data_IF_907784407652
#
_entry.id   IF_907784407652
#
_cell.length_a   1.000
_cell.length_b   1.000
_cell.length_c   1.000
_cell.angle_alpha   90.00
_cell.angle_beta   90.00
_cell.angle_gamma   90.00
#
_symmetry.space_group_name_H-M   'P 1'
#
loop_
_entity.id
_entity.type
_entity.pdbx_description
1 polymer ?
#
# COMPACT_ATOMS: atom_id res chain seq x y z
N UNK A 1 51.20 3.01 10.55
CA UNK A 1 49.90 3.26 11.25
C UNK A 1 49.02 4.38 10.75
N UNK A 2 49.76 5.53 10.31
CA UNK A 2 48.55 6.31 9.69
C UNK A 2 48.44 6.12 8.49
N UNK A 3 48.61 5.52 7.34
CA UNK A 3 48.45 4.68 5.96
C UNK A 3 47.50 3.91 6.42
N UNK A 4 47.31 3.06 7.27
CA UNK A 4 46.03 2.04 7.24
C UNK A 4 44.49 2.55 7.77
N UNK A 5 44.63 3.57 8.53
CA UNK A 5 43.68 4.52 9.02
C UNK A 5 43.20 4.86 7.56
N UNK A 6 43.82 5.69 6.86
CA UNK A 6 43.59 6.17 6.06
C UNK A 6 42.52 4.95 4.64
N UNK A 7 43.27 3.82 4.26
CA UNK A 7 42.59 2.69 3.95
C UNK A 7 41.51 2.64 4.26
N UNK A 8 40.91 2.19 5.80
CA UNK A 8 39.81 1.83 6.64
C UNK A 8 38.89 3.24 6.19
N UNK A 9 39.33 4.34 6.36
CA UNK A 9 38.57 4.91 6.26
C UNK A 9 37.78 5.35 4.57
N UNK A 10 38.45 5.29 4.09
CA UNK A 10 38.18 5.29 2.05
C UNK A 10 37.29 4.00 2.30
N UNK A 11 37.84 2.99 2.63
CA UNK A 11 36.52 2.05 2.02
C UNK A 11 35.69 1.78 2.88
N UNK A 12 35.22 2.65 4.37
CA UNK A 12 33.82 2.66 4.70
C UNK A 12 32.87 3.88 3.47
N UNK A 13 33.46 4.82 3.18
CA UNK A 13 32.88 5.67 2.02
C UNK A 13 32.40 4.98 0.76
N UNK A 14 32.59 3.35 0.67
CA UNK A 14 31.92 3.01 -0.52
C UNK A 14 30.90 2.60 -0.40
N UNK A 15 30.59 2.22 0.69
CA UNK A 15 29.51 1.14 1.11
C UNK A 15 28.27 2.05 0.61
N UNK A 16 27.86 2.36 -0.42
CA UNK A 16 26.34 2.75 -0.95
C UNK A 16 25.18 2.54 -0.50
N UNK A 17 25.03 2.28 1.15
CA UNK A 17 23.25 2.16 1.38
C UNK A 17 22.33 2.44 0.25
N UNK A 18 21.91 1.37 -0.49
CA UNK A 18 21.12 1.83 -1.51
C UNK A 18 20.00 1.73 -0.70
N UNK A 19 19.06 2.79 0.08
CA UNK A 19 18.18 3.18 1.23
C UNK A 19 17.01 2.16 -0.42
N UNK A 20 16.18 1.17 0.37
CA UNK A 20 14.88 1.60 -0.18
C UNK A 20 14.11 2.82 -0.53
N UNK A 21 13.75 2.92 -2.05
CA UNK A 21 12.86 3.82 -2.34
C UNK A 21 11.35 3.56 -2.00
N UNK A 22 10.29 3.87 -0.70
CA UNK A 22 9.59 3.66 -0.40
C UNK A 22 8.58 3.94 -1.69
N UNK A 23 8.49 4.82 -2.26
CA UNK A 23 7.40 5.19 -3.67
C UNK A 23 7.66 4.27 -4.74
N UNK A 24 8.54 3.67 -4.97
CA UNK A 24 8.66 2.49 -5.85
C UNK A 24 8.88 1.22 -5.44
N UNK A 25 8.72 1.10 -3.64
CA UNK A 25 8.38 -0.46 -3.42
C UNK A 25 6.53 -0.05 -3.32
N UNK A 26 6.02 1.27 -3.07
CA UNK A 26 4.19 1.36 -3.49
C UNK A 26 4.22 1.05 -4.83
N UNK A 27 4.68 1.39 -5.48
CA UNK A 27 4.22 1.60 -6.94
C UNK A 27 4.32 0.71 -7.48
N UNK A 28 5.32 -0.60 -7.04
CA UNK A 28 5.54 -1.93 -7.32
C UNK A 28 4.58 -3.14 -6.91
N UNK A 29 4.01 -2.96 -5.68
CA UNK A 29 3.15 -3.22 -5.19
C UNK A 29 1.91 -3.40 -5.05
N UNK A 30 1.04 -1.86 -5.62
CA UNK A 30 -0.02 -1.40 -6.53
C UNK A 30 -0.61 -1.94 -7.50
N UNK A 31 0.99 -2.38 -8.57
CA UNK A 31 1.20 -3.00 -9.97
C UNK A 31 0.97 -4.67 -9.75
N UNK A 32 1.80 -5.31 -8.74
CA UNK A 32 1.20 -6.51 -8.67
C UNK A 32 -0.24 -6.63 -7.81
N UNK A 33 -0.93 -5.75 -7.39
CA UNK A 33 -1.71 -6.03 -6.91
C UNK A 33 -3.18 -5.75 -7.83
N UNK A 34 -3.36 -4.72 -8.90
CA UNK A 34 -4.20 -4.22 -9.78
C UNK A 34 -3.72 -5.56 -11.34
N UNK A 35 -2.26 -5.87 -11.45
CA UNK A 35 -2.41 -7.16 -11.81
C UNK A 35 -3.27 -8.32 -11.60
N UNK A 36 -3.46 -8.90 -10.71
CA UNK A 36 -4.27 -9.77 -10.04
C UNK A 36 -5.55 -9.58 -10.08
N UNK A 37 -6.16 -8.56 -10.71
CA UNK A 37 -7.70 -7.82 -10.55
C UNK A 37 -8.01 -8.87 -12.22
N UNK A 38 -9.09 -9.18 -12.38
CA UNK A 38 -10.16 -9.19 -13.65
C UNK A 38 -10.55 -7.45 -14.06
N UNK A 39 -10.68 -7.65 -15.59
CA UNK A 39 -11.05 -6.28 -15.79
C UNK A 39 -12.19 -5.80 -15.26
N UNK A 40 -12.88 -6.59 -14.97
CA UNK A 40 -14.11 -5.83 -13.92
C UNK A 40 -13.66 -5.41 -12.25
N UNK A 41 -13.32 -6.30 -11.80
CA UNK A 41 -12.64 -5.86 -10.42
C UNK A 41 -11.50 -4.32 -10.63
N UNK A 42 -10.41 -4.76 -11.50
CA UNK A 42 -9.99 -3.08 -12.27
C UNK A 42 -10.59 -2.07 -11.64
N UNK A 43 -11.52 -1.94 -13.01
CA UNK A 43 -12.36 -0.72 -13.06
C UNK A 43 -12.92 -0.46 -11.84
N UNK A 44 -13.08 -1.16 -10.95
CA UNK A 44 -13.54 -0.95 -9.40
C UNK A 44 -13.28 -0.70 -8.43
N UNK A 45 -11.62 -0.97 -8.57
CA UNK A 45 -10.40 -0.74 -7.84
C UNK A 45 -9.37 0.15 -7.90
N UNK A 46 -9.42 1.19 -9.03
CA UNK A 46 -8.69 1.96 -10.07
C UNK A 46 -9.55 3.12 -10.33
N UNK A 47 -9.18 4.50 -9.79
CA UNK A 47 -9.26 5.41 -10.47
C UNK A 47 -8.27 6.27 -11.08
N UNK A 48 -8.08 7.23 -11.92
CA UNK A 48 -7.68 7.93 -12.45
C UNK A 48 -7.32 9.52 -11.25
N UNK A 49 -6.14 9.22 -11.55
CA UNK A 49 -5.27 10.53 -10.25
C UNK A 49 -6.50 11.82 -10.15
N UNK A 50 -6.58 12.18 -11.52
CA UNK A 50 -7.46 13.75 -11.30
C UNK A 50 -9.37 13.12 -11.18
N UNK A 51 -9.54 11.75 -10.57
CA UNK A 51 -10.96 11.44 -10.01
C UNK A 51 -11.22 11.91 -9.11
N UNK A 52 -12.15 12.60 -8.68
CA UNK A 52 -12.76 13.68 -6.98
C UNK A 52 -12.70 12.10 -6.21
N UNK A 53 -12.94 11.16 -6.59
CA UNK A 53 -13.35 10.30 -5.43
C UNK A 53 -12.07 10.16 -4.30
N UNK A 54 -11.05 10.33 -4.73
CA UNK A 54 -9.68 10.59 -3.64
C UNK A 54 -9.74 11.63 -2.41
N UNK A 55 -10.91 12.44 -3.00
CA UNK A 55 -11.29 13.43 -1.88
C UNK A 55 -12.30 13.13 -1.41
N UNK A 56 -13.11 12.11 -1.51
CA UNK A 56 -13.94 11.44 -0.99
C UNK A 56 -14.30 11.16 -0.10
N UNK A 57 -13.78 11.44 1.00
CA UNK A 57 -13.79 10.40 2.19
C UNK A 57 -15.14 10.93 3.51
N UNK A 58 -15.30 9.79 3.75
CA UNK A 58 -16.72 9.62 4.98
C UNK A 58 -16.12 8.94 6.02
N UNK A 59 -16.47 9.33 7.25
CA UNK A 59 -16.73 8.51 8.21
C UNK A 59 -18.14 7.84 8.51
N UNK A 60 -19.07 8.37 7.43
CA UNK A 60 -20.57 7.52 7.46
C UNK A 60 -20.64 5.95 7.21
N UNK A 61 -21.15 5.56 7.77
CA UNK A 61 -21.46 4.11 7.24
C UNK A 61 -21.91 3.82 5.75
N UNK A 62 -21.23 2.97 5.04
CA UNK A 62 -21.65 2.95 3.42
C UNK A 62 -23.00 3.25 3.06
N UNK A 63 -24.25 2.33 3.72
CA UNK A 63 -25.75 3.08 3.20
C UNK A 63 -26.26 4.25 3.26
N UNK A 64 -24.79 5.47 4.10
CA UNK A 64 -25.69 6.63 4.31
C UNK A 64 -24.76 7.77 3.06
N UNK A 65 -23.91 7.00 2.24
CA UNK A 65 -22.65 7.94 1.24
C UNK A 65 -23.37 7.69 -0.03
N UNK A 66 -24.24 8.80 -0.23
CA UNK A 66 -24.87 9.37 -1.77
C UNK A 66 -24.49 10.06 -2.29
N UNK A 67 -24.40 9.91 -4.04
CA UNK A 67 -25.26 8.66 -4.33
C UNK A 67 -24.84 7.26 -4.47
N UNK A 68 -23.97 7.10 -4.10
CA UNK A 68 -23.52 5.46 -4.80
C UNK A 68 -22.53 4.34 -3.26
N UNK A 69 -22.66 4.63 -2.64
CA UNK A 69 -22.01 4.22 -1.18
C UNK A 69 -20.70 4.15 -1.45
N UNK A 70 -19.64 3.58 -0.56
CA UNK A 70 -18.31 4.01 -0.64
C UNK A 70 -17.90 2.95 -2.42
N UNK A 71 -17.20 3.68 -2.73
CA UNK A 71 -16.44 3.32 -3.83
C UNK A 71 -15.04 2.24 -3.46
N UNK A 72 -15.20 1.24 -4.59
CA UNK A 72 -13.44 0.74 -4.49
C UNK A 72 -13.96 -1.03 -4.58
N UNK A 73 -13.22 -1.51 -4.31
CA UNK A 73 -13.11 -3.40 -4.50
C UNK A 73 -13.22 -4.02 -3.02
N UNK A 74 -14.08 -4.45 -2.37
CA UNK A 74 -13.96 -5.02 -1.40
C UNK A 74 -13.71 -6.01 -0.77
N UNK A 75 -12.63 -6.22 0.51
CA UNK A 75 -12.05 -7.09 0.71
C UNK A 75 -13.07 -8.49 0.66
N UNK A 76 -14.28 -8.36 0.51
CA UNK A 76 -15.21 -9.77 0.78
C UNK A 76 -15.23 -9.99 -0.99
N UNK A 77 -15.01 -9.49 -1.70
CA UNK A 77 -15.35 -9.41 -2.76
C UNK A 77 -14.15 -10.45 -3.98
N UNK A 78 -12.64 -10.39 -2.71
CA UNK A 78 -11.40 -10.24 -3.38
C UNK A 78 -11.14 -12.38 -2.97
N UNK A 79 -10.11 -12.75 -3.71
CA UNK A 79 -9.90 -14.04 -3.70
C UNK A 79 -8.85 -14.13 -2.22
N UNK A 80 -8.52 -15.31 -1.82
CA UNK A 80 -7.40 -15.45 -0.97
C UNK A 80 -5.80 -14.14 -1.49
N UNK A 81 -5.45 -15.09 -2.89
CA UNK A 81 -4.71 -14.22 -2.99
C UNK A 81 -4.81 -12.94 -3.34
N UNK A 82 -5.50 -12.47 -3.77
CA UNK A 82 -6.07 -10.86 -4.02
C UNK A 82 -5.87 -10.12 -2.69
N UNK A 83 -6.06 -11.01 -1.12
CA UNK A 83 -6.20 -10.01 0.01
C UNK A 83 -4.70 -10.25 0.54
N UNK A 84 -4.02 -10.85 -0.03
CA UNK A 84 -2.76 -11.15 0.10
C UNK A 84 -1.74 -10.12 -0.22
N UNK A 85 -2.46 -9.78 -1.79
CA UNK A 85 -1.56 -8.76 -2.19
C UNK A 85 -1.91 -7.19 -1.82
N UNK A 86 -3.20 -6.76 -1.65
CA UNK A 86 -3.76 -5.42 -1.35
C UNK A 86 -3.32 -5.52 0.37
N UNK A 87 -3.17 -6.57 1.27
CA UNK A 87 -2.21 -6.11 2.73
C UNK A 87 -1.15 -6.33 2.36
N UNK A 88 -0.19 -6.91 1.27
CA UNK A 88 0.88 -6.63 0.60
C UNK A 88 1.45 -4.72 0.48
N UNK A 89 0.42 -4.24 -0.36
CA UNK A 89 0.11 -2.64 -1.03
C UNK A 89 0.18 -2.21 0.61
N UNK A 90 -0.85 -2.22 1.86
CA UNK A 90 -0.80 -1.32 3.01
C UNK A 90 0.29 -1.67 3.89
N UNK A 91 0.83 -2.42 3.76
CA UNK A 91 2.67 -2.62 4.17
C UNK A 91 3.72 -2.30 3.87
N UNK A 92 3.62 -1.55 2.66
CA UNK A 92 4.35 -0.79 1.67
C UNK A 92 3.99 0.83 2.07
N UNK A 93 3.11 0.78 2.78
CA UNK A 93 2.89 2.79 2.73
C UNK A 93 2.46 2.57 3.90
N UNK A 94 2.38 1.59 4.98
CA UNK A 94 2.13 2.22 6.33
C UNK A 94 3.73 2.06 7.24
N UNK A 95 3.63 2.85 8.29
CA UNK A 95 4.47 1.93 9.34
C UNK A 95 4.00 0.58 10.18
N UNK A 96 4.76 -0.42 10.70
CA UNK A 96 4.70 -1.29 11.49
C UNK A 96 3.76 -1.19 12.34
N UNK A 97 3.86 -0.12 12.67
CA UNK A 97 2.05 0.18 14.03
C UNK A 97 1.20 0.19 13.42
N UNK A 98 0.99 1.83 12.14
CA UNK A 98 -0.08 1.85 11.77
C UNK A 98 -0.75 0.28 10.81
N UNK A 99 -0.03 -0.29 10.33
CA UNK A 99 -0.17 -1.81 9.75
C UNK A 99 -1.42 -2.73 10.72
N UNK A 100 -0.26 -3.09 12.10
CA UNK A 100 -1.09 -3.34 12.91
C UNK A 100 -2.68 -2.96 13.64
N UNK A 101 -2.45 -1.73 13.48
CA UNK A 101 -3.65 -0.85 13.76
C UNK A 101 -4.97 -0.84 12.45
N UNK A 102 -4.78 -0.91 11.04
CA UNK A 102 -5.26 -1.16 10.26
C UNK A 102 -5.90 -2.52 10.19
N UNK A 103 -5.18 -3.50 10.40
CA UNK A 103 -5.31 -4.98 10.92
C UNK A 103 -6.74 -5.12 11.69
N UNK A 104 -6.32 -4.19 12.73
CA UNK A 104 -7.49 -4.27 13.95
C UNK A 104 -8.65 -4.18 13.56
N UNK A 105 -8.96 -3.13 12.91
CA UNK A 105 -9.98 -2.34 12.30
C UNK A 105 -10.89 -3.50 11.63
N UNK A 106 -9.71 -3.88 10.42
CA UNK A 106 -10.56 -4.74 9.53
C UNK A 106 -11.42 -6.16 9.87
N UNK A 107 -10.65 -6.23 11.01
CA UNK A 107 -10.79 -7.52 12.08
C UNK A 107 -12.36 -6.85 12.81
N UNK A 108 -12.03 -5.97 13.36
CA UNK A 108 -13.88 -5.83 13.68
C UNK A 108 -15.08 -5.33 12.34
N UNK A 109 -14.82 -4.95 11.80
CA UNK A 109 -15.50 -4.81 10.51
C UNK A 109 -16.67 -6.44 10.38
N UNK A 110 -15.30 -7.69 10.71
CA UNK A 110 -16.15 -8.95 9.99
C UNK A 110 -16.54 -9.01 11.49
N UNK A 111 -17.03 -8.51 12.72
CA UNK A 111 -18.00 -8.99 13.60
C UNK A 111 -19.44 -8.37 13.17
#
# INVERSE_FOLDING_TARGET
MKFLSYILISLCALIRTHGHDPASDMAAAAKRFLKSLDPKAKKTAHFTFQNTERENWHFFPGPFIQPNGRQGLSLKEMSPAQKILAHGLLGSALSHRGLLETTDVILLEQI
#
